data_IF_579073487411
#
_entry.id   IF_579073487411
#
_cell.length_a   1.000
_cell.length_b   1.000
_cell.length_c   1.000
_cell.angle_alpha   90.00
_cell.angle_beta   90.00
_cell.angle_gamma   90.00
#
_symmetry.space_group_name_H-M   'P 1'
#
loop_
_entity.id
_entity.type
_entity.pdbx_description
1 polymer ?
#
# COMPACT_ATOMS: atom_id res chain seq x y z
N UNK A 1 -0.16 -11.16 9.93
CA UNK A 1 -0.93 -10.64 10.73
C UNK A 1 -1.49 -9.85 9.76
N UNK A 2 -1.26 -8.59 9.49
CA UNK A 2 -2.19 -7.48 8.74
C UNK A 2 -2.07 -8.01 6.86
N UNK A 3 -1.27 -9.59 6.58
CA UNK A 3 -2.14 -10.30 5.41
C UNK A 3 -3.62 -10.82 5.84
N UNK A 4 -3.32 -11.99 7.23
CA UNK A 4 -4.71 -12.12 7.81
C UNK A 4 -5.82 -11.53 7.38
N UNK A 5 -5.57 -10.52 8.64
CA UNK A 5 -6.23 -9.29 8.53
C UNK A 5 -6.90 -8.59 7.45
N UNK A 6 -6.42 -8.08 6.33
CA UNK A 6 -6.72 -7.87 5.01
C UNK A 6 -7.60 -9.71 4.02
N UNK A 7 -7.65 -10.41 5.07
CA UNK A 7 -7.92 -11.86 4.08
C UNK A 7 -7.38 -12.21 3.35
N UNK A 8 -5.76 -11.81 2.74
CA UNK A 8 -4.95 -12.76 2.25
C UNK A 8 -4.37 -13.47 2.51
N UNK A 9 -3.21 -14.02 1.88
CA UNK A 9 -2.95 -14.92 2.19
C UNK A 9 -1.07 -15.02 2.44
N UNK A 10 -1.01 -16.05 2.94
CA UNK A 10 0.71 -15.66 3.98
C UNK A 10 1.09 -17.14 3.88
N UNK A 11 2.48 -17.00 3.72
CA UNK A 11 3.41 -18.09 4.07
C UNK A 11 4.53 -18.12 5.43
N UNK A 12 4.46 -18.75 5.98
CA UNK A 12 5.79 -19.09 6.87
C UNK A 12 7.04 -19.90 7.12
N UNK A 13 7.49 -19.74 6.98
CA UNK A 13 9.20 -20.27 6.89
C UNK A 13 9.51 -20.85 8.18
N UNK A 14 9.67 -21.65 8.65
CA UNK A 14 10.15 -22.43 9.79
C UNK A 14 11.76 -22.76 10.03
N UNK A 15 12.28 -22.22 11.03
CA UNK A 15 13.64 -22.95 11.52
C UNK A 15 13.84 -23.51 12.25
N UNK A 16 12.35 -24.35 12.25
CA UNK A 16 12.08 -25.76 13.28
C UNK A 16 11.43 -26.61 12.59
N UNK A 17 11.18 -28.10 13.10
CA UNK A 17 10.55 -29.15 12.16
C UNK A 17 8.95 -28.42 12.53
N UNK A 18 7.96 -28.74 11.37
CA UNK A 18 6.48 -28.18 11.83
C UNK A 18 6.17 -28.26 13.01
N UNK A 19 6.35 -29.17 13.61
CA UNK A 19 6.04 -29.98 14.91
C UNK A 19 6.45 -28.84 16.45
N UNK A 20 7.52 -28.12 16.28
CA UNK A 20 7.84 -27.15 16.80
C UNK A 20 7.60 -25.52 16.12
N UNK A 21 6.46 -24.46 16.73
CA UNK A 21 6.36 -23.52 17.01
C UNK A 21 7.33 -22.56 17.50
N UNK A 22 8.15 -21.86 17.09
CA UNK A 22 9.07 -21.31 17.74
C UNK A 22 9.11 -19.76 17.29
N UNK A 23 8.97 -18.44 18.06
CA UNK A 23 8.62 -18.11 19.51
C UNK A 23 7.56 -18.68 19.82
N UNK A 24 7.35 -19.46 20.74
CA UNK A 24 6.21 -19.88 21.12
C UNK A 24 4.95 -19.22 21.48
N UNK A 25 5.29 -18.15 21.54
CA UNK A 25 4.03 -17.30 21.41
C UNK A 25 2.92 -17.18 20.38
N UNK A 26 3.98 -17.70 18.88
CA UNK A 26 3.46 -17.47 17.85
C UNK A 26 2.79 -19.05 17.64
N UNK A 27 1.90 -19.00 18.36
CA UNK A 27 1.69 -20.77 18.17
C UNK A 27 0.33 -20.47 17.68
N UNK A 28 -0.83 -19.26 18.13
CA UNK A 28 -1.46 -19.39 17.53
C UNK A 28 -1.55 -18.33 16.78
N UNK A 29 -1.11 -17.86 16.05
CA UNK A 29 -0.99 -17.38 14.71
C UNK A 29 -0.12 -18.17 13.70
N UNK A 30 0.32 -19.13 14.19
CA UNK A 30 0.82 -20.42 13.39
C UNK A 30 -0.53 -21.27 13.00
N UNK A 31 -1.12 -21.70 14.02
CA UNK A 31 -2.59 -21.68 13.60
C UNK A 31 -3.47 -20.94 12.62
N UNK A 32 -3.84 -19.66 13.02
CA UNK A 32 -4.56 -18.72 11.88
C UNK A 32 -3.76 -18.88 10.60
N UNK A 33 -2.14 -19.11 10.35
CA UNK A 33 -1.46 -19.21 9.50
C UNK A 33 -1.91 -20.82 8.40
N UNK A 34 -1.97 -21.75 9.05
CA UNK A 34 -2.33 -22.88 8.53
C UNK A 34 -4.00 -22.82 7.94
N UNK A 35 -4.68 -22.21 8.42
CA UNK A 35 -6.30 -22.13 7.93
C UNK A 35 -6.11 -21.48 6.99
N UNK A 36 -5.35 -20.56 6.29
CA UNK A 36 -5.78 -19.46 5.36
C UNK A 36 -4.23 -19.37 4.46
N UNK A 37 -3.46 -20.26 4.71
CA UNK A 37 -2.16 -20.02 4.29
C UNK A 37 -1.60 -21.35 4.60
N UNK A 38 0.20 -21.59 4.50
CA UNK A 38 0.89 -22.04 4.55
C UNK A 38 2.06 -22.32 5.70
N UNK A 39 2.01 -23.13 5.82
CA UNK A 39 3.66 -23.10 7.25
C UNK A 39 4.37 -24.37 6.08
N UNK A 40 5.67 -23.57 5.94
CA UNK A 40 6.92 -24.46 5.53
C UNK A 40 8.02 -24.57 6.72
N UNK A 41 8.67 -25.84 6.24
CA UNK A 41 10.22 -26.07 6.84
C UNK A 41 10.58 -27.05 5.79
N UNK A 42 11.73 -27.11 6.11
CA UNK A 42 13.12 -27.55 5.36
C UNK A 42 13.25 -29.18 6.27
N UNK A 43 13.47 -28.37 7.56
CA UNK A 43 13.69 -29.22 8.90
C UNK A 43 12.89 -30.78 9.03
N UNK A 44 13.38 -31.53 9.24
CA UNK A 44 12.65 -32.84 9.72
C UNK A 44 12.27 -32.63 11.05
N UNK A 45 10.56 -33.22 11.56
CA UNK A 45 9.95 -33.15 12.89
C UNK A 45 11.07 -33.15 14.13
N UNK A 46 10.77 -32.47 14.87
CA UNK A 46 11.44 -32.57 16.04
C UNK A 46 12.79 -31.58 16.45
N UNK A 47 12.70 -30.99 15.44
CA UNK A 47 14.36 -29.96 14.57
C UNK A 47 13.79 -28.67 15.82
N UNK A 48 14.86 -28.74 16.88
CA UNK A 48 14.77 -27.83 18.06
C UNK A 48 15.31 -26.21 17.45
N UNK A 49 14.86 -24.79 17.81
CA UNK A 49 15.08 -23.88 17.25
C UNK A 49 16.32 -23.55 17.65
N UNK A 50 17.58 -23.89 16.54
CA UNK A 50 18.68 -23.64 16.91
C UNK A 50 19.27 -22.28 16.39
N UNK A 51 19.74 -21.06 16.74
CA UNK A 51 19.89 -20.03 16.51
C UNK A 51 20.81 -20.14 14.67
N UNK A 52 21.47 -21.18 14.52
CA UNK A 52 21.92 -21.17 13.09
C UNK A 52 20.95 -21.71 11.92
N UNK A 53 19.46 -21.82 12.53
CA UNK A 53 18.62 -22.14 11.62
C UNK A 53 17.83 -21.43 10.77
N UNK A 54 17.88 -19.94 11.72
CA UNK A 54 17.29 -19.02 11.54
C UNK A 54 17.98 -18.24 10.36
N UNK A 55 19.54 -17.84 10.00
CA UNK A 55 20.07 -17.34 9.15
C UNK A 55 19.49 -18.46 7.88
N UNK A 56 20.03 -19.91 8.27
CA UNK A 56 19.95 -20.80 7.23
C UNK A 56 18.41 -20.79 6.23
N UNK A 57 17.26 -21.03 7.22
CA UNK A 57 15.80 -20.40 6.50
C UNK A 57 15.89 -19.47 5.62
N UNK A 58 16.55 -18.36 5.93
CA UNK A 58 16.27 -16.91 5.01
C UNK A 58 16.37 -17.21 3.77
N UNK A 59 17.16 -17.89 3.33
CA UNK A 59 17.12 -17.91 1.52
C UNK A 59 15.95 -18.77 1.09
N UNK A 60 15.06 -19.10 1.86
CA UNK A 60 14.06 -19.74 1.43
C UNK A 60 12.85 -18.76 1.25
N UNK A 61 12.85 -17.64 2.62
CA UNK A 61 12.18 -16.86 1.98
C UNK A 61 12.08 -16.07 0.83
N UNK A 62 13.67 -15.37 1.07
CA UNK A 62 14.43 -14.44 -0.46
C UNK A 62 13.98 -15.20 -1.65
N UNK A 63 14.40 -16.66 -1.29
CA UNK A 63 13.78 -17.22 -2.71
C UNK A 63 13.28 -17.19 -3.50
N UNK A 64 11.59 -18.13 -2.34
CA UNK A 64 10.45 -17.95 -3.12
C UNK A 64 10.04 -16.97 -3.56
N UNK A 65 10.20 -15.33 -2.81
CA UNK A 65 9.73 -13.89 -2.98
C UNK A 65 10.01 -13.59 -4.66
N UNK A 66 9.41 -12.96 -4.90
CA UNK A 66 9.55 -11.88 -5.94
C UNK A 66 10.58 -10.79 -5.82
N UNK A 67 10.55 -10.39 -4.54
CA UNK A 67 11.41 -9.03 -3.74
C UNK A 67 10.97 -9.28 -2.26
N UNK A 68 11.91 -8.49 -1.74
CA UNK A 68 11.94 -8.76 -0.11
C UNK A 68 12.07 -7.01 0.22
N UNK A 69 11.48 -7.14 1.53
CA UNK A 69 10.72 -5.68 2.00
C UNK A 69 11.15 -5.25 3.54
N UNK A 70 12.21 -4.78 3.13
CA UNK A 70 13.00 -4.61 5.01
C UNK A 70 12.16 -3.03 5.30
N UNK A 71 11.32 -3.38 6.18
CA UNK A 71 11.14 -2.56 6.56
C UNK A 71 11.43 -1.59 8.64
N UNK A 72 11.98 -2.41 9.16
CA UNK A 72 12.61 -1.92 10.06
C UNK A 72 13.90 -2.73 10.55
N UNK A 73 15.48 -2.36 10.48
CA UNK A 73 16.39 -3.40 10.57
C UNK A 73 17.61 -2.53 11.33
N UNK A 74 17.59 -3.06 12.96
CA UNK A 74 19.50 -2.86 13.62
C UNK A 74 20.59 -3.50 12.29
N UNK A 75 21.79 -2.56 13.04
CA UNK A 75 23.01 -2.67 11.76
C UNK A 75 23.71 -4.12 11.83
N UNK A 76 23.19 -5.09 13.22
CA UNK A 76 23.52 -6.33 13.19
C UNK A 76 22.19 -7.46 13.35
N UNK A 77 21.14 -6.96 12.48
CA UNK A 77 19.34 -7.74 12.15
C UNK A 77 19.76 -8.94 11.40
N UNK A 78 19.45 -9.68 11.50
CA UNK A 78 19.14 -11.23 10.66
C UNK A 78 18.17 -10.76 9.49
N UNK A 79 17.26 -9.69 9.62
CA UNK A 79 17.09 -9.16 8.32
C UNK A 79 17.87 -9.08 7.23
N UNK A 80 18.70 -8.41 7.19
CA UNK A 80 20.07 -7.51 6.48
C UNK A 80 20.56 -8.62 5.70
N UNK A 81 20.43 -10.42 6.91
CA UNK A 81 21.17 -11.19 5.64
C UNK A 81 19.87 -11.49 5.20
N UNK A 82 18.55 -11.75 4.91
CA UNK A 82 17.76 -11.89 4.12
C UNK A 82 17.80 -10.91 2.72
N UNK A 83 17.78 -9.72 3.20
CA UNK A 83 18.19 -8.72 2.33
C UNK A 83 19.51 -8.87 1.31
N UNK A 84 20.65 -9.55 1.84
CA UNK A 84 21.83 -10.05 1.02
C UNK A 84 21.61 -11.34 0.53
N UNK A 85 20.70 -12.41 0.68
CA UNK A 85 20.11 -13.40 0.26
C UNK A 85 19.80 -12.88 -0.97
N UNK A 86 18.69 -11.99 -0.96
CA UNK A 86 17.39 -12.08 -2.26
C UNK A 86 18.61 -10.97 -3.11
N UNK A 87 19.46 -10.24 -2.86
CA UNK A 87 19.97 -9.81 -4.15
C UNK A 87 21.23 -10.68 -4.48
N UNK A 88 21.61 -11.76 -3.54
CA UNK A 88 22.09 -13.20 -4.56
C UNK A 88 21.36 -13.82 -5.47
N UNK A 89 20.62 -13.70 -4.79
CA UNK A 89 19.40 -14.40 -5.87
C UNK A 89 18.62 -13.88 -6.79
N UNK A 90 19.15 -12.65 -7.21
CA UNK A 90 18.53 -11.95 -8.29
C UNK A 90 17.30 -11.40 -8.15
N UNK A 91 16.90 -10.81 -6.71
CA UNK A 91 15.40 -10.55 -6.16
C UNK A 91 15.72 -8.99 -5.90
N UNK A 92 14.59 -8.15 -6.47
CA UNK A 92 14.15 -7.23 -5.73
C UNK A 92 14.54 -6.92 -4.28
N UNK A 93 15.16 -5.58 -3.69
CA UNK A 93 15.47 -5.57 -2.71
C UNK A 93 14.57 -3.91 -2.37
N UNK A 94 13.47 -3.55 -1.56
CA UNK A 94 12.78 -2.67 -1.15
C UNK A 94 13.19 -2.44 0.40
N UNK A 95 13.44 -1.12 0.68
CA UNK A 95 13.34 -0.36 2.22
C UNK A 95 13.00 0.39 1.89
N UNK A 96 11.67 0.75 3.72
CA UNK A 96 11.05 1.81 3.86
C UNK A 96 12.17 2.63 5.29
N UNK A 97 12.20 3.91 4.47
CA UNK A 97 13.43 5.21 4.92
C UNK A 97 12.78 5.27 6.58
N UNK A 98 13.25 5.98 7.52
CA UNK A 98 13.15 6.01 8.76
C UNK A 98 14.14 6.99 9.41
N UNK A 99 13.83 7.56 10.40
CA UNK A 99 14.79 8.22 10.76
C UNK A 99 15.87 8.28 11.60
N UNK A 100 16.88 8.76 11.01
CA UNK A 100 18.11 8.20 11.28
C UNK A 100 18.86 8.01 12.32
N UNK A 101 18.10 9.03 13.71
CA UNK A 101 18.21 9.11 15.30
C UNK A 101 17.47 7.70 15.71
N UNK A 102 16.88 6.97 14.88
CA UNK A 102 16.51 5.76 15.02
C UNK A 102 17.58 4.30 15.14
N UNK A 103 17.71 3.60 15.60
CA UNK A 103 18.96 2.06 15.66
C UNK A 103 18.06 1.76 14.33
N UNK A 104 16.69 1.05 14.63
CA UNK A 104 15.77 0.90 13.83
C UNK A 104 15.72 1.21 12.46
N UNK A 105 16.40 1.91 12.48
CA UNK A 105 16.27 2.69 10.89
C UNK A 105 17.42 2.24 10.30
N UNK A 106 18.43 2.29 10.72
CA UNK A 106 19.70 1.85 10.19
C UNK A 106 19.87 1.17 9.45
N UNK A 107 19.18 -0.11 9.10
CA UNK A 107 19.49 -0.92 8.09
C UNK A 107 18.07 -0.62 6.90
N UNK A 108 16.83 -0.29 6.83
CA UNK A 108 16.50 0.17 5.79
C UNK A 108 17.53 1.40 4.94
N UNK A 109 18.11 2.25 5.84
CA UNK A 109 18.65 3.55 5.37
C UNK A 109 20.42 3.03 4.44
N UNK A 110 20.27 2.41 5.26
CA UNK A 110 22.08 1.67 4.61
C UNK A 110 21.81 0.64 3.42
N UNK A 111 20.39 0.02 3.07
CA UNK A 111 20.11 -0.75 1.32
C UNK A 111 19.67 0.13 0.73
N UNK A 112 18.98 1.34 1.02
CA UNK A 112 18.85 2.11 0.21
C UNK A 112 19.98 2.91 -0.18
N UNK A 113 21.11 3.41 1.03
CA UNK A 113 22.53 3.56 -0.08
C UNK A 113 22.96 2.67 -0.97
N UNK A 114 22.68 1.33 -0.94
CA UNK A 114 23.78 0.44 -0.99
C UNK A 114 22.44 0.27 -2.47
N UNK A 115 21.81 0.99 -2.98
CA UNK A 115 20.35 0.68 -4.26
C UNK A 115 19.38 -0.03 -3.86
N UNK A 116 19.15 -0.22 -3.11
CA UNK A 116 17.48 -0.91 -2.70
C UNK A 116 16.30 0.20 -2.78
N UNK A 117 15.58 -0.57 -3.66
CA UNK A 117 14.18 0.90 -3.87
C UNK A 117 13.68 1.50 -2.65
N UNK A 118 13.60 2.47 -2.44
CA UNK A 118 12.69 3.35 -1.35
C UNK A 118 11.63 3.12 -1.81
N UNK A 119 10.98 2.56 -0.31
CA UNK A 119 9.36 2.83 -0.35
C UNK A 119 8.68 3.63 0.59
N UNK A 120 7.66 4.63 0.12
CA UNK A 120 6.89 5.24 0.55
C UNK A 120 5.21 4.92 1.20
N UNK A 121 5.23 4.30 0.00
CA UNK A 121 3.41 2.92 -0.21
C UNK A 121 3.63 1.94 -1.12
N UNK A 122 2.78 1.20 -0.94
CA UNK A 122 2.55 -0.09 -1.46
C UNK A 122 2.95 -0.33 -2.82
N UNK A 123 2.30 0.67 -3.91
CA UNK A 123 2.97 0.74 -5.18
C UNK A 123 4.24 1.20 -5.70
N UNK A 124 4.97 1.32 -4.99
CA UNK A 124 6.64 1.90 -5.06
C UNK A 124 7.01 0.28 -5.49
N UNK A 125 6.54 -0.68 -4.62
CA UNK A 125 6.83 -2.20 -4.80
C UNK A 125 6.23 -2.81 -6.10
N UNK A 126 5.20 -2.58 -5.82
CA UNK A 126 4.42 -3.19 -6.93
C UNK A 126 4.44 -2.84 -8.56
N UNK A 127 5.39 -1.45 -8.64
CA UNK A 127 6.16 -0.83 -10.22
C UNK A 127 6.77 -1.67 -10.49
N UNK A 128 7.91 -2.24 -9.29
CA UNK A 128 9.01 -2.63 -9.87
C UNK A 128 9.17 -4.74 -10.29
N UNK A 129 7.70 -5.28 -9.51
CA UNK A 129 7.70 -6.32 -10.31
C UNK A 129 7.20 -6.47 -11.58
N UNK A 130 7.44 -8.08 -11.74
CA UNK A 130 6.69 -8.46 -13.27
C UNK A 130 5.88 -7.88 -13.48
N UNK A 131 5.46 -7.80 -14.80
CA UNK A 131 4.36 -6.79 -15.81
C UNK A 131 2.65 -7.66 -15.38
N UNK A 132 3.00 -8.79 -15.38
CA UNK A 132 1.97 -9.81 -15.24
C UNK A 132 1.06 -9.37 -14.10
N UNK A 133 2.25 -9.74 -13.03
CA UNK A 133 1.42 -9.59 -11.78
C UNK A 133 1.26 -8.67 -11.21
N UNK A 134 1.74 -7.09 -11.63
CA UNK A 134 1.68 -5.83 -11.18
C UNK A 134 0.28 -5.57 -11.70
N UNK A 135 -0.25 -6.35 -13.37
CA UNK A 135 -1.64 -5.88 -14.02
C UNK A 135 -2.73 -6.59 -13.10
N UNK A 136 -2.68 -7.50 -12.39
CA UNK A 136 -3.14 -8.17 -11.54
C UNK A 136 -3.75 -7.98 -10.22
N UNK A 137 -2.60 -7.00 -9.81
CA UNK A 137 -2.77 -6.40 -8.31
C UNK A 137 -3.18 -4.82 -8.59
N UNK A 138 -3.01 -4.35 -10.28
CA UNK A 138 -3.91 -3.03 -10.13
C UNK A 138 -5.36 -3.31 -10.52
N UNK A 139 -5.70 -4.61 -10.95
CA UNK A 139 -6.87 -4.88 -11.69
C UNK A 139 -7.99 -5.32 -10.24
N UNK A 140 -7.27 -5.46 -9.40
CA UNK A 140 -8.12 -6.21 -8.50
C UNK A 140 -7.69 -4.95 -6.73
N UNK A 141 -7.28 -4.17 -6.65
CA UNK A 141 -7.08 -2.98 -6.75
C UNK A 141 -8.48 -1.98 -6.82
N UNK A 142 -8.80 -1.77 -8.49
CA UNK A 142 -9.59 -1.41 -8.77
C UNK A 142 -11.15 -2.01 -8.90
N UNK A 143 -11.32 -2.97 -8.11
CA UNK A 143 -12.39 -4.67 -8.14
C UNK A 143 -12.42 -4.09 -6.48
N UNK A 144 -11.71 -3.70 -5.47
CA UNK A 144 -11.66 -3.84 -4.07
C UNK A 144 -11.55 -2.52 -3.56
N UNK A 145 -11.63 -1.45 -4.44
CA UNK A 145 -12.02 -0.31 -4.04
C UNK A 145 -13.45 -0.51 -3.85
N UNK A 146 -14.12 0.28 -3.14
CA UNK A 146 -15.01 0.45 -2.91
C UNK A 146 -15.81 1.44 -4.35
N UNK A 147 -16.43 0.47 -4.98
CA UNK A 147 -17.64 1.73 -5.55
C UNK A 147 -18.17 2.04 -4.30
N UNK A 148 -17.37 3.54 -3.84
CA UNK A 148 -18.33 4.85 -3.30
C UNK A 148 -19.82 4.40 -4.52
N UNK A 149 -20.88 4.32 -3.61
CA UNK A 149 -22.25 4.01 -4.43
C UNK A 149 -21.57 5.31 -5.62
N UNK A 150 -21.94 5.05 -7.13
CA UNK A 150 -22.41 5.73 -7.98
C UNK A 150 -23.09 6.35 -7.28
N UNK A 151 -22.79 7.88 -6.69
CA UNK A 151 -24.13 8.40 -5.93
C UNK A 151 -25.09 8.51 -7.44
N UNK A 152 -26.56 8.02 -7.41
CA UNK A 152 -27.33 7.72 -8.28
C UNK A 152 -27.23 8.68 -9.03
N UNK A 153 -26.64 8.68 -10.40
CA UNK A 153 -26.44 9.72 -11.27
C UNK A 153 -27.53 10.57 -11.27
N UNK A 154 -28.01 11.66 -10.05
CA UNK A 154 -28.93 12.68 -10.18
C UNK A 154 -28.86 13.31 -11.33
N UNK A 155 -29.74 13.36 -12.00
CA UNK A 155 -29.64 13.82 -13.71
C UNK A 155 -29.36 15.13 -13.66
N UNK A 156 -27.78 16.07 -13.57
CA UNK A 156 -27.58 16.50 -13.69
C UNK A 156 -27.96 17.63 -14.85
N UNK A 157 -28.78 18.83 -14.47
CA UNK A 157 -29.22 19.61 -15.19
C UNK A 157 -27.95 20.14 -16.05
N UNK A 158 -28.01 20.55 -17.48
CA UNK A 158 -27.07 20.95 -18.37
C UNK A 158 -26.63 22.14 -18.10
N UNK A 159 -26.90 22.74 -17.08
CA UNK A 159 -26.11 23.92 -16.43
C UNK A 159 -25.49 23.52 -15.02
N UNK A 160 -25.22 22.41 -14.75
CA UNK A 160 -25.07 22.13 -13.40
C UNK A 160 -23.71 21.13 -14.35
N UNK A 161 -24.20 20.57 -14.69
CA UNK A 161 -22.54 19.60 -15.41
C UNK A 161 -21.74 20.78 -16.16
N UNK A 162 -22.29 21.64 -16.84
CA UNK A 162 -21.20 22.80 -17.60
C UNK A 162 -20.15 23.15 -16.39
N UNK A 163 -20.91 24.28 -15.32
CA UNK A 163 -20.28 24.49 -14.34
C UNK A 163 -19.30 23.54 -13.27
N UNK A 164 -19.83 22.28 -13.33
CA UNK A 164 -18.81 21.03 -12.64
C UNK A 164 -17.22 20.83 -13.90
N UNK A 165 -17.93 20.97 -14.49
CA UNK A 165 -16.59 20.66 -16.14
C UNK A 165 -15.51 22.46 -15.95
N UNK A 166 -16.27 23.03 -15.65
CA UNK A 166 -15.16 24.52 -15.30
C UNK A 166 -14.36 24.42 -14.33
N UNK A 167 -14.58 23.16 -12.91
CA UNK A 167 -14.28 23.07 -11.17
C UNK A 167 -13.23 22.62 -11.55
N UNK A 168 -11.96 22.42 -11.26
CA UNK A 168 -10.96 22.10 -11.09
C UNK A 168 -10.63 21.09 -9.75
N UNK A 169 -10.37 19.75 -9.52
CA UNK A 169 -9.94 18.98 -8.78
C UNK A 169 -8.66 19.01 -7.61
N UNK A 170 -7.77 20.29 -8.32
CA UNK A 170 -6.32 20.22 -8.05
C UNK A 170 -5.99 21.82 -7.76
N UNK A 171 -7.34 22.38 -7.81
CA UNK A 171 -6.65 24.11 -7.65
C UNK A 171 -8.44 25.02 -7.78
N UNK A 172 -8.07 25.50 -6.65
CA UNK A 172 -9.46 27.01 -6.24
C UNK A 172 -9.73 27.55 -7.51
N UNK A 173 -10.92 27.43 -7.66
CA UNK A 173 -11.21 28.63 -8.77
C UNK A 173 -12.23 29.73 -7.95
N UNK A 174 -12.47 30.93 -8.64
CA UNK A 174 -13.15 31.88 -7.64
C UNK A 174 -14.41 31.57 -8.85
N UNK A 175 -15.13 32.90 -7.85
CA UNK A 175 -16.39 32.60 -8.64
C UNK A 175 -16.69 33.69 -9.72
N UNK A 176 -15.82 35.01 -9.83
CA UNK A 176 -15.97 35.72 -10.66
C UNK A 176 -15.14 34.80 -12.43
N UNK A 177 -13.90 33.95 -12.18
CA UNK A 177 -13.62 33.40 -13.14
C UNK A 177 -14.97 32.66 -13.38
N UNK A 178 -15.86 31.36 -12.88
CA UNK A 178 -16.86 30.90 -13.46
C UNK A 178 -18.00 31.46 -13.95
N UNK A 179 -17.89 33.15 -13.21
CA UNK A 179 -19.02 33.78 -13.92
C UNK A 179 -18.48 33.88 -15.64
N UNK A 180 -17.58 34.04 -15.79
CA UNK A 180 -17.19 34.71 -17.28
C UNK A 180 -16.83 33.53 -18.20
N UNK A 181 -16.77 31.97 -17.61
CA UNK A 181 -16.51 31.23 -18.13
C UNK A 181 -17.42 30.27 -18.53
N UNK A 182 -18.93 30.17 -17.29
CA UNK A 182 -20.34 29.72 -17.29
C UNK A 182 -21.24 30.75 -18.35
N UNK A 183 -20.70 31.84 -18.62
CA UNK A 183 -21.75 32.81 -19.37
C UNK A 183 -23.10 32.65 -18.51
N UNK A 184 -23.63 32.16 -17.48
CA UNK A 184 -24.77 32.12 -16.74
C UNK A 184 -24.86 33.48 -15.97
N UNK A 185 -26.09 33.75 -15.55
CA UNK A 185 -26.05 34.98 -14.67
C UNK A 185 -26.11 35.04 -13.38
N UNK A 186 -25.29 35.95 -12.19
CA UNK A 186 -24.71 35.82 -11.27
C UNK A 186 -26.00 35.06 -10.24
N UNK A 187 -27.30 35.05 -10.09
CA UNK A 187 -28.07 34.42 -9.61
C UNK A 187 -28.17 32.77 -9.95
N UNK A 188 -27.92 32.82 -11.01
CA UNK A 188 -28.25 31.39 -11.46
C UNK A 188 -27.06 30.40 -11.48
N UNK A 189 -25.86 31.06 -11.45
CA UNK A 189 -24.61 30.79 -10.81
C UNK A 189 -24.89 30.19 -9.82
N UNK A 190 -25.20 31.09 -8.29
CA UNK A 190 -25.12 30.71 -7.38
C UNK A 190 -26.24 29.78 -6.95
N UNK A 191 -27.10 29.88 -7.55
CA UNK A 191 -28.06 28.76 -7.29
C UNK A 191 -27.23 27.33 -7.58
N UNK A 192 -26.84 27.15 -8.79
CA UNK A 192 -26.29 25.98 -8.86
C UNK A 192 -24.81 25.05 -8.24
N UNK A 193 -24.12 26.25 -8.18
CA UNK A 193 -23.09 25.92 -6.66
C UNK A 193 -23.64 25.38 -5.79
N UNK A 194 -24.76 26.19 -5.05
CA UNK A 194 -25.15 25.64 -3.87
C UNK A 194 -25.61 24.14 -3.62
N UNK A 195 -26.51 23.89 -5.27
CA UNK A 195 -27.31 22.64 -5.14
C UNK A 195 -25.85 21.28 -5.50
N UNK A 196 -24.94 21.74 -6.42
CA UNK A 196 -23.52 21.22 -6.25
C UNK A 196 -22.95 21.40 -5.00
N UNK A 197 -22.73 22.07 -4.32
CA UNK A 197 -22.53 21.73 -3.03
C UNK A 197 -23.21 20.84 -1.84
N UNK A 198 -24.72 20.68 -2.05
CA UNK A 198 -25.86 19.80 -1.10
C UNK A 198 -25.53 18.42 -1.86
N UNK A 199 -25.23 18.40 -2.95
CA UNK A 199 -24.67 17.49 -3.63
C UNK A 199 -23.76 16.59 -3.69
N UNK A 200 -22.90 17.07 -2.46
CA UNK A 200 -21.18 17.07 -2.20
C UNK A 200 -20.28 17.00 -3.12
N UNK A 201 -20.36 17.41 -4.64
CA UNK A 201 -20.02 17.31 -5.72
C UNK A 201 -18.80 18.61 -5.44
N UNK A 202 -18.95 19.39 -5.09
CA UNK A 202 -18.08 20.77 -4.78
C UNK A 202 -18.02 20.96 -3.26
N UNK A 203 -17.07 21.46 -3.08
CA UNK A 203 -16.34 22.07 -1.55
C UNK A 203 -16.10 24.04 -1.75
N UNK A 204 -16.77 24.95 -0.95
CA UNK A 204 -16.55 26.01 -0.52
C UNK A 204 -15.25 26.18 0.18
N UNK A 205 -14.63 27.09 -0.17
CA UNK A 205 -12.98 27.73 0.62
C UNK A 205 -13.65 28.82 1.23
N UNK A 206 -12.66 29.32 1.90
CA UNK A 206 -13.15 31.08 1.89
C UNK A 206 -12.54 31.76 1.24
N UNK A 207 -12.47 33.12 0.62
CA UNK A 207 -12.56 34.00 -0.19
C UNK A 207 -13.94 33.55 -1.35
N UNK A 208 -14.43 33.37 -1.63
CA UNK A 208 -15.57 32.59 -2.53
C UNK A 208 -14.63 31.95 -3.50
N UNK A 209 -14.03 31.05 -3.33
CA UNK A 209 -13.56 29.77 -4.39
C UNK A 209 -14.07 28.87 -3.62
N UNK A 210 -14.13 27.71 -5.32
CA UNK A 210 -14.75 26.73 -5.16
C UNK A 210 -13.57 25.31 -5.94
N UNK A 211 -13.80 24.28 -5.42
CA UNK A 211 -12.85 22.79 -5.54
C UNK A 211 -13.92 22.29 -5.88
N UNK A 212 -13.59 21.14 -6.76
CA UNK A 212 -14.48 19.94 -7.14
C UNK A 212 -13.88 18.77 -5.96
N UNK A 213 -14.57 18.08 -5.37
CA UNK A 213 -14.74 17.16 -4.81
C UNK A 213 -14.87 15.48 -5.66
N UNK A 214 -13.88 14.34 -5.01
CA UNK A 214 -13.74 13.43 -5.60
C UNK A 214 -14.75 12.90 -4.90
#
# INVERSE_FOLDING_TARGET
RGALEAKGRTIAVFGTGLDLVYPREHRALAEEIRQQGVLLTEFPMGVSPLPQNFPFRNRIISGMSLGVVVVEAAQHSGSLITARLALEQDREVFAVPGPITSPRSYGPNYLIKCGAKLVQYWRDVVEELPLDVRKEILRRESEAAPTTPEQPELPLDEHERRVLELLRFDAPTHIDELLLRSGLAVPELMRILLELEVKDRIRQLPGKQFVKKL
#
